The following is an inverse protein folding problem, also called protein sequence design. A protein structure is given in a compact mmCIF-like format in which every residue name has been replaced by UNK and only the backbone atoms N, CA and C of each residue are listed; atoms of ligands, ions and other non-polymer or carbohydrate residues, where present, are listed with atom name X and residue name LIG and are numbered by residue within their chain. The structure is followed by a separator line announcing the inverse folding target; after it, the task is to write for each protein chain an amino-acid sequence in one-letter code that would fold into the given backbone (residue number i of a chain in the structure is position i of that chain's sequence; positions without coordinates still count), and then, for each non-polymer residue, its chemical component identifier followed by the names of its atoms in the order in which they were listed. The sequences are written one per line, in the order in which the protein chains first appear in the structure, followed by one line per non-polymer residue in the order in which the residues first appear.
data_IF_870956042458
#
_entry.id   IF_870956042458
#
_cell.length_a   1.000
_cell.length_b   1.000
_cell.length_c   1.000
_cell.angle_alpha   90.00
_cell.angle_beta   90.00
_cell.angle_gamma   90.00
#
_symmetry.space_group_name_H-M   'P 1'
#
loop_
_entity.id
_entity.type
_entity.pdbx_description
1 polymer ?
#
# COMPACT_ATOMS: atom_id res chain seq x y z
N UNK A 1 53.88 -31.72 30.52
CA UNK A 1 54.37 -31.21 29.17
C UNK A 1 53.34 -30.09 28.51
N UNK A 2 53.17 -28.54 29.24
CA UNK A 2 52.43 -27.71 28.64
C UNK A 2 52.98 -27.19 27.83
N UNK A 3 52.73 -26.93 26.71
CA UNK A 3 52.89 -26.04 24.96
C UNK A 3 51.87 -24.46 25.22
N UNK A 4 52.51 -23.41 26.09
CA UNK A 4 51.73 -22.28 25.52
C UNK A 4 51.94 -21.85 24.02
N UNK A 5 50.53 -21.44 23.41
CA UNK A 5 50.89 -20.60 22.32
C UNK A 5 49.90 -19.12 21.96
N UNK A 6 50.97 -18.40 22.60
CA UNK A 6 50.66 -17.16 21.73
C UNK A 6 51.11 -16.99 20.68
N UNK A 7 50.59 -16.11 19.75
CA UNK A 7 51.30 -15.01 18.86
C UNK A 7 50.83 -13.59 18.87
N UNK A 8 51.33 -12.60 19.30
CA UNK A 8 51.57 -11.41 18.74
C UNK A 8 50.09 -10.59 18.46
N UNK A 9 50.56 -9.63 18.70
CA UNK A 9 49.91 -8.50 17.99
C UNK A 9 51.27 -7.86 17.34
N UNK A 10 50.83 -7.22 15.82
CA UNK A 10 51.84 -6.72 15.27
C UNK A 10 50.74 -6.13 13.90
N UNK A 11 50.15 -5.29 13.46
CA UNK A 11 49.62 -3.76 13.61
C UNK A 11 50.35 -3.02 12.01
N UNK A 12 49.37 -3.25 11.10
CA UNK A 12 49.22 -2.29 10.25
C UNK A 12 48.04 -1.93 9.74
N UNK A 13 47.23 -1.20 9.60
CA UNK A 13 46.01 -0.73 9.24
C UNK A 13 46.74 -0.61 7.84
N UNK A 14 46.10 -0.62 6.89
CA UNK A 14 46.13 -0.17 5.33
C UNK A 14 45.25 1.00 5.48
N UNK A 15 45.76 2.41 4.85
CA UNK A 15 44.93 3.65 4.95
C UNK A 15 43.61 3.69 4.67
N UNK A 16 42.76 4.71 5.24
CA UNK A 16 41.14 5.13 4.54
C UNK A 16 42.09 5.66 2.80
N UNK A 17 41.21 5.10 1.75
CA UNK A 17 41.63 5.81 0.53
C UNK A 17 40.04 6.29 0.33
N UNK A 18 39.44 7.31 0.22
CA UNK A 18 38.28 7.64 0.14
C UNK A 18 37.10 6.72 -1.09
N UNK A 19 36.29 6.58 -0.96
CA UNK A 19 35.06 6.62 -1.70
C UNK A 19 35.05 7.24 -2.98
N UNK A 20 35.06 6.22 -4.18
CA UNK A 20 34.71 6.92 -5.27
C UNK A 20 33.21 7.33 -5.46
N UNK A 21 32.97 8.70 -5.30
CA UNK A 21 31.81 8.95 -5.74
C UNK A 21 30.89 8.18 -6.40
N UNK A 22 30.14 7.51 -6.00
CA UNK A 22 28.75 7.01 -7.27
C UNK A 22 28.42 8.87 -7.48
N UNK A 23 28.53 8.87 -8.81
CA UNK A 23 27.65 10.05 -9.57
C UNK A 23 26.22 10.08 -8.72
N UNK A 24 25.78 10.45 -7.62
CA UNK A 24 24.31 10.80 -6.98
C UNK A 24 23.60 11.71 -8.50
N UNK A 25 22.72 10.65 -8.69
CA UNK A 25 21.75 11.47 -9.98
C UNK A 25 21.13 13.11 -9.44
N UNK A 26 21.01 14.42 -10.09
CA UNK A 26 20.57 15.16 -9.44
C UNK A 26 19.45 15.22 -9.14
N UNK A 27 18.90 15.69 -7.79
CA UNK A 27 17.41 15.80 -8.16
C UNK A 27 16.99 16.86 -8.71
N UNK A 28 16.30 16.51 -9.60
CA UNK A 28 15.54 17.01 -10.43
C UNK A 28 15.69 16.95 -12.07
N UNK A 29 16.38 15.94 -12.51
CA UNK A 29 16.36 15.74 -13.61
C UNK A 29 15.22 14.64 -14.00
N UNK A 30 14.32 14.91 -14.82
CA UNK A 30 13.14 13.50 -15.18
C UNK A 30 14.31 12.36 -16.00
N UNK A 31 14.31 11.35 -15.67
CA UNK A 31 14.74 10.51 -16.53
C UNK A 31 13.83 10.80 -18.14
N UNK A 32 15.08 10.20 -18.92
CA UNK A 32 15.06 10.42 -20.66
C UNK A 32 13.44 9.89 -20.69
N UNK A 33 12.44 9.87 -21.85
CA UNK A 33 11.69 8.99 -22.07
C UNK A 33 12.52 8.06 -22.39
N UNK A 34 11.63 6.68 -22.91
CA UNK A 34 12.19 5.80 -23.55
C UNK A 34 12.14 5.15 -24.84
N UNK A 35 13.61 5.65 -25.56
CA UNK A 35 13.61 5.79 -27.30
C UNK A 35 13.08 4.41 -27.65
N UNK A 36 12.07 4.88 -28.03
CA UNK A 36 11.48 3.75 -28.97
C UNK A 36 12.18 2.78 -29.98
N UNK A 37 13.49 3.11 -30.31
CA UNK A 37 14.00 2.34 -31.00
C UNK A 37 14.71 1.45 -30.22
N UNK A 38 15.14 2.15 -28.95
CA UNK A 38 15.94 0.90 -27.46
C UNK A 38 14.80 0.00 -27.48
N UNK A 39 13.54 0.27 -27.43
CA UNK A 39 12.62 -0.41 -26.45
C UNK A 39 12.12 -1.57 -27.31
N UNK A 40 11.84 -1.30 -28.76
CA UNK A 40 12.30 -2.42 -30.28
C UNK A 40 13.62 -3.51 -29.71
N UNK A 41 14.25 -3.04 -29.46
CA UNK A 41 15.63 -3.63 -28.88
C UNK A 41 14.84 -4.44 -27.75
N UNK A 42 14.78 -4.08 -26.58
CA UNK A 42 14.47 -4.48 -25.14
C UNK A 42 13.63 -5.52 -25.45
N UNK A 43 12.50 -5.79 -26.75
CA UNK A 43 11.64 -6.16 -26.46
C UNK A 43 12.02 -8.15 -27.51
N UNK A 44 12.94 -7.45 -28.60
CA UNK A 44 13.64 -8.89 -29.04
C UNK A 44 14.35 -9.30 -27.60
N UNK A 45 15.08 -9.01 -26.94
CA UNK A 45 16.57 -9.53 -26.13
C UNK A 45 15.06 -10.67 -25.08
N UNK A 46 14.09 -10.04 -24.53
CA UNK A 46 13.01 -10.49 -23.72
C UNK A 46 12.36 -11.76 -24.29
N UNK A 47 11.85 -11.64 -25.72
CA UNK A 47 11.50 -12.17 -26.51
C UNK A 47 11.67 -13.56 -26.74
N UNK A 48 13.07 -13.40 -27.33
CA UNK A 48 14.62 -14.32 -27.23
C UNK A 48 14.56 -15.50 -25.85
N UNK A 49 14.61 -15.00 -25.42
CA UNK A 49 14.19 -15.81 -23.97
C UNK A 49 13.07 -16.51 -23.06
N UNK A 50 12.05 -16.13 -23.62
CA UNK A 50 10.63 -16.61 -23.55
C UNK A 50 10.73 -17.89 -24.21
N UNK A 51 9.72 -18.62 -23.34
CA UNK A 51 9.43 -20.33 -23.70
C UNK A 51 8.53 -20.12 -25.00
N UNK A 52 8.66 -21.35 -25.63
CA UNK A 52 7.98 -21.05 -27.63
C UNK A 52 6.60 -20.85 -26.75
N UNK A 53 6.00 -21.72 -26.62
CA UNK A 53 4.20 -21.04 -26.29
C UNK A 53 4.02 -20.14 -25.63
N UNK A 54 4.82 -19.31 -24.89
CA UNK A 54 4.36 -17.77 -24.26
C UNK A 54 4.98 -16.64 -24.82
N UNK A 55 5.67 -16.88 -26.11
CA UNK A 55 6.98 -16.02 -26.71
C UNK A 55 5.23 -15.28 -27.65
N UNK A 56 4.72 -16.00 -28.31
CA UNK A 56 3.41 -14.62 -28.86
C UNK A 56 2.81 -14.18 -27.84
N UNK A 57 2.71 -14.41 -26.58
CA UNK A 57 1.52 -13.46 -25.68
C UNK A 57 2.99 -12.14 -24.88
N UNK A 58 4.16 -12.95 -24.90
CA UNK A 58 5.01 -11.65 -24.55
C UNK A 58 5.09 -10.67 -25.92
N UNK A 59 5.58 -11.07 -26.93
CA UNK A 59 5.49 -10.27 -28.35
C UNK A 59 3.79 -9.11 -28.27
N UNK A 60 3.11 -9.94 -28.28
CA UNK A 60 1.42 -8.88 -28.14
C UNK A 60 1.97 -8.13 -27.20
N UNK A 61 2.57 -8.45 -25.84
CA UNK A 61 1.85 -7.61 -24.77
C UNK A 61 3.05 -6.43 -25.29
N UNK A 62 4.37 -6.52 -25.22
CA UNK A 62 5.61 -5.66 -25.33
C UNK A 62 5.10 -5.19 -26.89
N UNK A 63 4.45 -5.57 -27.97
CA UNK A 63 4.06 -5.10 -29.21
C UNK A 63 2.87 -3.54 -28.59
N UNK A 64 2.27 -4.33 -27.80
CA UNK A 64 0.96 -3.23 -26.91
C UNK A 64 1.41 -1.79 -26.06
N UNK A 65 2.62 -2.47 -25.43
CA UNK A 65 3.16 -1.40 -25.13
C UNK A 65 4.33 -0.50 -25.54
N UNK A 66 4.86 -0.41 -27.22
CA UNK A 66 5.72 -0.17 -27.70
C UNK A 66 3.94 0.52 -28.97
N UNK A 67 3.20 -0.02 -29.09
CA UNK A 67 2.25 1.15 -29.82
C UNK A 67 1.56 2.22 -28.77
N UNK A 68 1.45 1.63 -27.43
CA UNK A 68 0.69 2.92 -26.86
C UNK A 68 1.75 3.81 -26.34
N UNK A 69 3.25 3.71 -26.23
CA UNK A 69 3.96 4.88 -26.25
C UNK A 69 4.69 5.79 -27.69
N UNK A 70 4.44 5.19 -29.03
CA UNK A 70 4.47 5.15 -29.94
C UNK A 70 3.01 6.69 -30.38
N UNK A 71 1.87 6.86 -29.72
CA UNK A 71 1.21 7.55 -29.70
C UNK A 71 0.31 6.63 -30.36
N UNK A 72 0.02 5.38 -30.26
CA UNK A 72 -1.33 4.15 -31.31
C UNK A 72 -2.41 4.48 -30.30
N UNK A 73 -2.31 5.28 -29.26
CA UNK A 73 -3.67 5.17 -28.11
C UNK A 73 -4.13 3.85 -27.21
N UNK A 74 -3.51 3.95 -26.43
CA UNK A 74 -4.15 2.73 -25.07
C UNK A 74 -5.50 3.01 -24.30
N UNK A 75 -6.32 2.57 -23.80
CA UNK A 75 -7.50 2.73 -23.04
C UNK A 75 -7.41 2.31 -21.98
N UNK A 76 -6.87 4.31 -20.96
CA UNK A 76 -6.78 4.18 -19.36
C UNK A 76 -6.90 2.53 -18.47
N UNK A 77 -8.43 1.82 -18.48
CA UNK A 77 -8.58 0.87 -17.87
C UNK A 77 -7.54 -0.39 -18.50
N UNK A 78 -7.05 -0.42 -19.42
CA UNK A 78 -5.99 -1.13 -19.96
C UNK A 78 -4.62 -1.43 -19.14
N UNK A 79 -4.21 -0.14 -18.86
CA UNK A 79 -3.26 0.00 -18.56
C UNK A 79 -2.85 -1.05 -17.22
N UNK A 80 -3.37 -1.43 -16.29
CA UNK A 80 -2.89 -1.65 -15.26
C UNK A 80 -2.81 -3.31 -15.53
N UNK A 81 -3.94 -3.85 -15.93
CA UNK A 81 -3.75 -5.12 -16.76
C UNK A 81 -2.33 -5.61 -17.59
N UNK A 82 -2.14 -4.59 -18.63
CA UNK A 82 -0.98 -4.39 -19.78
C UNK A 82 0.15 -4.56 -18.54
N UNK A 83 0.49 -3.64 -17.99
CA UNK A 83 1.58 -3.55 -17.00
C UNK A 83 1.95 -4.98 -16.15
N UNK A 84 0.68 -5.79 -15.37
CA UNK A 84 1.02 -6.95 -14.88
C UNK A 84 0.88 -7.81 -15.72
N UNK A 85 0.74 -8.08 -16.57
CA UNK A 85 1.34 -9.05 -17.66
C UNK A 85 2.36 -9.04 -17.99
N UNK A 86 3.34 -7.94 -18.49
CA UNK A 86 4.44 -7.08 -18.98
C UNK A 86 5.62 -7.62 -17.76
N UNK A 87 4.74 -7.71 -16.12
CA UNK A 87 5.77 -7.71 -15.28
C UNK A 87 6.16 -9.33 -14.82
N UNK A 88 4.88 -10.25 -15.13
CA UNK A 88 4.75 -11.31 -14.84
C UNK A 88 5.73 -12.40 -16.05
N UNK A 89 5.52 -11.33 -17.71
CA UNK A 89 5.92 -12.03 -18.73
C UNK A 89 7.70 -12.22 -18.61
N UNK A 90 7.97 -10.41 -18.06
CA UNK A 90 9.75 -10.18 -18.18
C UNK A 90 10.30 -10.92 -16.80
N UNK A 91 8.97 -11.55 -15.92
CA UNK A 91 10.37 -12.19 -14.77
C UNK A 91 10.20 -13.86 -15.02
N UNK A 92 9.11 -14.03 -15.82
CA UNK A 92 8.76 -15.69 -16.31
C UNK A 92 10.01 -16.15 -17.55
N UNK A 93 10.09 -15.07 -18.18
CA UNK A 93 11.24 -14.96 -19.15
C UNK A 93 12.54 -15.23 -18.72
N UNK A 94 12.76 -14.64 -17.94
CA UNK A 94 14.29 -14.49 -16.81
C UNK A 94 14.32 -16.43 -16.22
N UNK A 95 13.15 -16.93 -15.35
CA UNK A 95 12.78 -18.29 -15.07
C UNK A 95 12.74 -19.10 -16.35
N UNK A 96 12.76 -19.01 -17.55
CA UNK A 96 12.53 -19.99 -18.97
C UNK A 96 13.95 -20.01 -19.57
N UNK A 97 14.43 -18.69 -19.59
CA UNK A 97 15.75 -18.73 -20.27
C UNK A 97 16.93 -17.51 -19.93
N UNK A 98 16.98 -18.07 -18.21
CA UNK A 98 18.26 -18.24 -17.17
C UNK A 98 17.99 -19.35 -16.50
N UNK A 99 17.53 -18.91 -15.41
CA UNK A 99 17.21 -19.73 -14.04
C UNK A 99 17.22 -21.68 -14.76
N UNK A 100 16.27 -21.90 -15.43
CA UNK A 100 15.94 -23.11 -15.67
C UNK A 100 16.46 -23.70 -16.89
N UNK A 101 17.85 -23.51 -17.54
CA UNK A 101 18.72 -23.80 -18.46
C UNK A 101 19.98 -23.97 -17.27
N UNK A 102 20.07 -22.84 -16.73
CA UNK A 102 21.08 -22.88 -15.45
C UNK A 102 21.18 -24.34 -14.54
N UNK A 103 20.24 -24.71 -14.39
CA UNK A 103 19.49 -25.32 -13.33
C UNK A 103 19.38 -26.97 -13.66
N UNK A 104 19.49 -26.86 -15.48
CA UNK A 104 19.45 -28.23 -15.92
C UNK A 104 20.58 -28.48 -16.58
N UNK A 105 21.89 -27.93 -16.51
CA UNK A 105 23.48 -28.11 -16.94
C UNK A 105 23.92 -28.84 -15.56
N UNK A 106 24.70 -29.36 -16.23
CA UNK A 106 25.43 -30.38 -15.32
C UNK A 106 27.02 -29.66 -14.98
N UNK A 107 27.76 -28.47 -15.31
CA UNK A 107 28.41 -28.17 -15.30
C UNK A 107 28.81 -26.96 -14.37
N UNK A 108 29.60 -27.41 -13.54
CA UNK A 108 29.94 -26.95 -12.22
C UNK A 108 29.76 -25.08 -12.07
N UNK A 109 30.19 -24.47 -13.63
CA UNK A 109 30.35 -23.15 -13.61
C UNK A 109 29.04 -22.76 -13.56
N UNK A 110 27.96 -23.31 -14.45
CA UNK A 110 26.55 -23.13 -14.51
C UNK A 110 25.81 -23.08 -12.95
N UNK A 111 26.47 -24.05 -12.17
CA UNK A 111 26.13 -24.43 -10.87
C UNK A 111 26.10 -22.77 -9.97
N UNK A 112 28.02 -22.84 -10.17
CA UNK A 112 28.01 -21.26 -9.43
C UNK A 112 27.56 -19.92 -9.67
N UNK A 113 27.24 -20.08 -11.04
CA UNK A 113 26.29 -19.00 -11.61
C UNK A 113 25.00 -18.98 -10.75
N UNK A 114 24.25 -20.11 -10.92
CA UNK A 114 22.77 -20.29 -10.21
C UNK A 114 23.00 -19.82 -9.11
N UNK A 115 23.99 -20.55 -8.02
CA UNK A 115 24.22 -19.83 -6.28
C UNK A 115 24.15 -18.52 -6.27
N UNK A 116 24.81 -18.21 -6.94
CA UNK A 116 25.08 -16.07 -7.16
C UNK A 116 23.63 -15.56 -7.60
N UNK A 117 22.89 -16.15 -7.80
CA UNK A 117 21.61 -15.15 -8.55
C UNK A 117 20.45 -15.52 -7.57
N UNK A 118 19.96 -14.22 -7.22
CA UNK A 118 18.29 -14.59 -6.20
C UNK A 118 17.23 -15.66 -7.08
N UNK A 119 17.33 -16.51 -6.28
CA UNK A 119 15.99 -17.16 -7.00
C UNK A 119 14.43 -16.26 -6.86
N UNK A 120 14.18 -15.38 -5.89
CA UNK A 120 13.43 -14.72 -6.00
C UNK A 120 13.47 -13.52 -6.80
N UNK A 121 13.56 -13.11 -8.00
CA UNK A 121 13.84 -11.95 -9.06
C UNK A 121 13.07 -11.02 -8.28
N UNK A 122 13.41 -10.02 -8.08
CA UNK A 122 12.77 -8.71 -8.23
C UNK A 122 13.25 -7.77 -9.25
N UNK A 123 12.67 -7.38 -9.91
CA UNK A 123 13.22 -7.01 -11.42
C UNK A 123 13.83 -5.19 -11.35
N UNK A 124 13.01 -4.48 -9.86
CA UNK A 124 14.00 -3.03 -8.97
C UNK A 124 15.05 -3.54 -8.74
N UNK A 125 15.76 -4.59 -9.03
CA UNK A 125 17.02 -5.22 -8.32
C UNK A 125 18.06 -5.45 -9.16
N UNK A 126 17.88 -5.16 -10.31
CA UNK A 126 18.23 -5.95 -11.85
C UNK A 126 19.75 -5.10 -11.72
N UNK A 127 20.06 -3.91 -11.17
CA UNK A 127 21.50 -3.72 -11.01
C UNK A 127 22.24 -4.21 -10.07
N UNK A 128 21.82 -4.66 -8.56
CA UNK A 128 22.34 -5.38 -7.77
C UNK A 128 22.20 -7.39 -8.51
N UNK A 129 21.79 -7.31 -8.87
CA UNK A 129 22.17 -8.82 -9.90
C UNK A 129 22.95 -8.56 -11.19
N UNK A 130 22.98 -7.84 -11.66
CA UNK A 130 24.12 -7.47 -12.57
C UNK A 130 25.36 -7.67 -12.23
N UNK A 131 25.62 -6.39 -11.00
CA UNK A 131 27.15 -6.75 -10.19
C UNK A 131 27.11 -8.00 -9.75
N UNK A 132 26.56 -8.54 -9.24
CA UNK A 132 26.73 -10.00 -8.70
C UNK A 132 26.81 -10.93 -10.20
N UNK A 133 26.37 -10.77 -11.03
CA UNK A 133 26.70 -11.67 -12.51
C UNK A 133 28.51 -11.23 -13.26
N UNK A 134 28.46 -10.14 -13.02
CA UNK A 134 30.02 -9.44 -13.31
C UNK A 134 31.21 -10.36 -11.99
N UNK A 135 30.77 -10.01 -11.13
CA UNK A 135 31.59 -10.65 -10.11
C UNK A 135 31.81 -12.19 -10.67
N UNK A 136 30.83 -13.33 -10.30
CA UNK A 136 30.75 -14.16 -11.04
C UNK A 136 30.99 -14.83 -12.15
N UNK A 137 31.27 -13.54 -13.22
CA UNK A 137 31.56 -14.00 -14.76
C UNK A 137 33.00 -14.25 -14.52
N UNK A 138 33.70 -13.39 -13.90
CA UNK A 138 35.55 -13.25 -13.94
C UNK A 138 36.09 -14.52 -13.75
N UNK A 139 35.35 -15.63 -13.15
CA UNK A 139 35.72 -16.80 -12.28
C UNK A 139 35.51 -18.18 -13.55
N UNK A 140 34.79 -17.71 -14.46
CA UNK A 140 34.37 -18.59 -15.41
C UNK A 140 35.32 -19.09 -16.33
N UNK A 141 35.83 -20.39 -16.65
CA UNK A 141 37.12 -20.64 -16.91
C UNK A 141 36.92 -20.70 -18.74
N UNK A 142 37.79 -19.94 -19.16
CA UNK A 142 38.00 -20.08 -20.73
C UNK A 142 37.27 -21.12 -21.69
N UNK A 143 37.01 -22.66 -21.36
CA UNK A 143 36.45 -23.58 -22.11
C UNK A 143 35.50 -23.80 -22.01
N UNK A 144 34.58 -23.28 -20.75
CA UNK A 144 33.26 -22.91 -20.51
C UNK A 144 32.13 -22.31 -21.32
N UNK A 145 32.36 -22.28 -22.31
CA UNK A 145 31.41 -21.93 -23.63
C UNK A 145 29.77 -21.66 -23.19
N UNK A 146 29.98 -22.84 -22.79
CA UNK A 146 27.74 -22.97 -22.67
C UNK A 146 27.33 -21.91 -21.26
N UNK A 147 28.31 -21.75 -20.16
CA UNK A 147 28.15 -21.18 -19.34
C UNK A 147 28.48 -19.85 -19.77
N UNK A 148 29.25 -19.11 -20.40
CA UNK A 148 29.48 -17.74 -21.04
C UNK A 148 28.40 -17.41 -21.97
N UNK A 149 27.59 -18.49 -22.53
CA UNK A 149 26.73 -18.07 -24.01
C UNK A 149 25.41 -17.67 -22.58
N UNK A 150 24.93 -18.75 -21.53
CA UNK A 150 23.62 -18.07 -20.21
C UNK A 150 24.28 -16.73 -20.04
N UNK A 151 25.68 -16.15 -19.34
CA UNK A 151 26.04 -15.22 -18.99
C UNK A 151 25.43 -13.80 -19.76
N UNK A 152 25.80 -13.99 -21.51
CA UNK A 152 26.08 -13.41 -22.18
C UNK A 152 24.63 -13.24 -22.82
N UNK A 153 23.29 -14.26 -22.45
CA UNK A 153 21.60 -13.88 -22.71
C UNK A 153 21.54 -13.31 -21.40
N UNK A 154 22.38 -13.56 -19.58
CA UNK A 154 21.50 -12.85 -18.34
C UNK A 154 22.05 -11.45 -18.57
N UNK A 155 22.86 -11.36 -19.09
CA UNK A 155 23.85 -10.12 -18.75
C UNK A 155 22.83 -8.14 -19.83
N UNK A 156 22.82 -8.99 -21.75
CA UNK A 156 21.70 -8.68 -22.28
C UNK A 156 19.97 -8.28 -21.64
N UNK A 157 19.63 -9.42 -21.30
CA UNK A 157 18.50 -9.32 -20.75
C UNK A 157 18.56 -8.17 -19.03
N UNK A 158 19.53 -8.20 -18.39
CA UNK A 158 19.40 -7.15 -16.98
C UNK A 158 19.92 -5.75 -17.76
N UNK A 159 20.48 -5.73 -19.14
CA UNK A 159 21.19 -4.19 -19.08
C UNK A 159 19.62 -3.69 -20.28
N UNK A 160 18.67 -4.39 -20.77
CA UNK A 160 17.62 -4.18 -21.20
C UNK A 160 16.30 -4.28 -20.50
N UNK A 161 16.43 -4.65 -19.14
CA UNK A 161 15.54 -4.80 -18.14
C UNK A 161 14.89 -2.94 -17.57
N UNK A 162 16.45 -1.95 -17.71
CA UNK A 162 15.41 -0.50 -17.56
C UNK A 162 14.73 -0.12 -18.24
N UNK A 163 15.15 -0.32 -19.41
CA UNK A 163 14.35 0.12 -20.86
C UNK A 163 12.70 -0.14 -20.62
N UNK A 164 12.39 -1.27 -19.76
CA UNK A 164 10.90 -1.86 -20.28
C UNK A 164 10.38 -1.07 -18.49
N UNK A 165 11.02 -1.17 -17.59
CA UNK A 165 11.14 -0.47 -16.37
C UNK A 165 10.49 0.77 -16.37
N UNK A 166 11.64 1.49 -17.61
CA UNK A 166 11.18 3.22 -17.55
C UNK A 166 9.92 3.07 -18.86
N UNK A 167 9.37 2.52 -19.89
CA UNK A 167 8.44 2.47 -20.42
C UNK A 167 7.31 1.90 -19.81
N UNK A 168 7.05 1.32 -18.86
CA UNK A 168 6.18 0.84 -18.01
C UNK A 168 5.99 2.43 -16.79
N UNK A 169 6.86 2.68 -16.63
CA UNK A 169 6.53 4.24 -15.90
C UNK A 169 6.39 5.25 -16.66
N UNK A 170 6.66 5.58 -18.15
CA UNK A 170 6.53 6.51 -19.08
C UNK A 170 4.92 6.54 -19.35
N UNK A 171 4.37 5.07 -19.77
CA UNK A 171 2.61 4.91 -19.14
C UNK A 171 2.56 5.11 -18.50
N UNK A 172 2.84 5.28 -17.37
CA UNK A 172 1.87 5.81 -16.22
C UNK A 172 1.74 7.14 -16.33
N UNK A 173 2.60 8.15 -16.52
CA UNK A 173 2.94 9.38 -16.82
C UNK A 173 2.12 10.02 -18.15
N UNK A 174 2.22 9.20 -19.21
CA UNK A 174 1.02 9.31 -20.30
C UNK A 174 -0.87 9.13 -20.05
N UNK A 175 -0.85 8.54 -18.85
CA UNK A 175 -2.38 8.60 -18.57
C UNK A 175 -2.19 9.12 -16.91
N UNK A 176 -2.00 10.25 -16.42
CA UNK A 176 -1.51 10.63 -14.96
C UNK A 176 -3.34 10.28 -14.59
N UNK A 177 -3.42 9.27 -13.70
CA UNK A 177 -4.55 8.70 -12.92
C UNK A 177 -4.73 7.12 -13.17
N UNK A 178 -3.70 6.14 -14.12
CA UNK A 178 -3.81 5.03 -14.83
C UNK A 178 -3.29 4.02 -13.74
N UNK A 179 -2.84 5.09 -12.04
CA UNK A 179 -2.28 4.08 -11.55
C UNK A 179 -3.46 3.58 -10.42
N UNK A 180 -3.79 2.45 -10.17
CA UNK A 180 -4.94 1.40 -10.06
C UNK A 180 -6.14 2.95 -9.66
N UNK A 181 -7.08 3.06 -10.24
CA UNK A 181 -8.27 3.43 -9.67
C UNK A 181 -8.33 2.13 -9.27
N UNK A 182 -8.49 2.02 -7.52
CA UNK A 182 -9.30 1.11 -7.82
C UNK A 182 -10.41 1.39 -7.78
N UNK A 183 -11.26 0.28 -8.38
CA UNK A 183 -12.70 0.26 -8.29
C UNK A 183 -13.21 1.28 -7.03
N UNK A 184 -14.15 2.67 -7.06
CA UNK A 184 -14.29 2.87 -6.15
C UNK A 184 -14.68 1.98 -4.79
N UNK A 185 -13.77 2.40 -3.80
CA UNK A 185 -13.69 1.16 -2.44
C UNK A 185 -15.19 1.26 -1.70
N UNK A 186 -15.72 2.63 -1.99
CA UNK A 186 -17.01 2.70 -1.74
C UNK A 186 -18.07 2.30 -2.79
N UNK A 187 -18.63 1.11 -2.73
CA UNK A 187 -20.02 0.75 -3.61
C UNK A 187 -20.94 1.02 -2.01
N UNK A 188 -22.43 1.22 -2.82
CA UNK A 188 -23.25 1.27 -1.49
C UNK A 188 -23.33 -0.12 -0.53
N UNK A 189 -23.37 -0.23 0.38
CA UNK A 189 -23.34 -0.92 1.59
C UNK A 189 -22.11 -1.18 2.70
N UNK A 190 -22.59 -1.96 3.84
CA UNK A 190 -21.41 -2.25 4.62
C UNK A 190 -19.94 -3.15 4.46
N UNK A 191 -20.76 -4.35 3.41
CA UNK A 191 -19.80 -5.08 2.83
C UNK A 191 -18.46 -4.48 2.14
N UNK A 192 -18.79 -3.59 1.18
CA UNK A 192 -17.82 -2.66 0.61
C UNK A 192 -17.05 -1.77 1.53
N UNK A 193 -17.23 -0.86 1.89
CA UNK A 193 -16.97 -0.70 3.08
C UNK A 193 -15.83 -1.72 4.33
N UNK A 194 -15.92 -2.79 4.57
CA UNK A 194 -15.41 -3.60 5.10
C UNK A 194 -14.38 -4.43 4.02
N UNK A 195 -14.16 -4.31 2.69
CA UNK A 195 -13.61 -4.81 1.71
C UNK A 195 -12.34 -3.52 1.60
N UNK A 196 -13.30 -2.23 1.97
CA UNK A 196 -12.24 -1.35 1.87
C UNK A 196 -11.40 -1.13 2.73
N UNK A 197 -11.72 -1.28 3.88
CA UNK A 197 -10.53 -1.14 5.43
C UNK A 197 -9.81 -2.09 5.34
N UNK A 198 -10.09 -3.87 4.81
CA UNK A 198 -9.33 -4.32 4.56
C UNK A 198 -8.28 -4.64 3.42
N UNK A 199 -8.86 -3.73 3.06
CA UNK A 199 -7.80 -3.70 1.11
C UNK A 199 -6.77 -2.36 2.11
N UNK A 200 -6.86 -1.38 2.73
CA UNK A 200 -6.57 -0.36 2.79
C UNK A 200 -5.58 -1.10 4.55
N UNK A 201 -5.40 -1.89 4.98
CA UNK A 201 -4.79 -2.56 5.39
C UNK A 201 -3.57 -3.52 5.43
N UNK A 202 -3.79 -4.30 3.66
CA UNK A 202 -3.54 -4.89 3.31
C UNK A 202 -2.14 -4.09 2.21
N UNK A 203 -2.82 -2.98 1.86
CA UNK A 203 -1.48 -2.36 1.43
C UNK A 203 -0.67 -1.65 2.35
N UNK A 204 -1.18 -0.98 3.56
CA UNK A 204 -0.13 -0.39 4.19
C UNK A 204 0.71 -1.54 5.11
N UNK A 205 0.64 -2.61 5.23
CA UNK A 205 1.26 -3.97 5.34
C UNK A 205 2.32 -4.18 4.66
N UNK A 206 2.05 -4.51 3.31
CA UNK A 206 2.99 -4.62 2.28
C UNK A 206 3.54 -3.44 1.99
N UNK A 207 3.52 -2.21 2.45
CA UNK A 207 4.47 -1.30 1.79
C UNK A 207 5.65 -1.29 3.38
N UNK A 208 5.02 -1.42 4.55
CA UNK A 208 5.66 -1.30 5.38
C UNK A 208 6.45 -2.28 5.66
N UNK A 209 6.48 -4.22 5.39
CA UNK A 209 6.46 -5.42 5.67
C UNK A 209 8.03 -5.46 5.05
N UNK A 210 8.46 -4.83 3.84
CA UNK A 210 10.10 -4.95 3.59
C UNK A 210 11.04 -3.96 4.42
N UNK A 211 10.63 -2.46 5.35
CA UNK A 211 11.46 -2.33 6.22
C UNK A 211 11.23 -2.62 7.15
N UNK A 212 10.77 -3.27 7.88
CA UNK A 212 10.42 -3.49 9.23
C UNK A 212 12.04 -4.25 9.77
N UNK A 213 12.05 -5.57 8.93
CA UNK A 213 13.91 -6.47 9.04
C UNK A 213 14.67 -5.34 9.66
N UNK A 214 14.90 -4.63 8.58
CA UNK A 214 15.80 -3.57 9.15
C UNK A 214 15.71 -2.80 10.22
N UNK A 215 14.62 -2.40 10.34
CA UNK A 215 14.41 -1.47 11.43
C UNK A 215 14.30 -1.86 12.95
N UNK A 216 14.00 -3.30 12.80
CA UNK A 216 13.82 -4.18 14.03
C UNK A 216 15.24 -4.64 14.83
N UNK A 217 15.82 -5.12 13.56
CA UNK A 217 17.41 -5.19 13.71
C UNK A 217 18.04 -3.99 14.69
N UNK A 218 17.84 -2.65 14.28
CA UNK A 218 18.38 -1.45 14.71
C UNK A 218 18.19 -1.08 16.09
N UNK A 219 17.00 -1.16 16.18
CA UNK A 219 15.73 -1.05 17.31
C UNK A 219 16.34 -2.15 18.33
N UNK A 220 16.41 -3.34 18.25
CA UNK A 220 16.90 -4.58 19.04
C UNK A 220 18.27 -3.89 19.47
N UNK A 221 19.26 -3.58 18.79
CA UNK A 221 20.72 -2.86 19.31
C UNK A 221 20.56 -1.64 20.35
N UNK A 222 19.18 -1.23 19.97
CA UNK A 222 19.40 0.46 20.64
C UNK A 222 18.58 -0.41 22.29
N UNK A 223 17.50 -1.28 22.24
CA UNK A 223 17.02 -1.34 23.30
C UNK A 223 18.06 -1.95 24.79
N UNK A 224 19.11 -3.13 23.93
CA UNK A 224 20.14 -3.78 24.93
C UNK A 224 21.05 -2.55 25.33
N UNK A 225 20.71 -1.40 24.63
CA UNK A 225 22.01 -0.03 25.07
C UNK A 225 21.11 0.72 26.47
N UNK A 226 19.65 1.08 26.16
CA UNK A 226 19.10 1.88 26.79
C UNK A 226 17.24 1.53 26.41
N UNK A 227 16.70 1.89 27.52
CA UNK A 227 15.25 2.45 26.95
C UNK A 227 15.06 2.59 25.76
N UNK A 228 14.33 2.83 24.55
CA UNK A 228 13.74 4.07 23.77
C UNK A 228 12.94 5.10 24.41
N UNK A 229 13.06 5.68 24.27
CA UNK A 229 11.76 7.11 24.52
C UNK A 229 10.72 6.70 24.04
N UNK A 230 10.13 5.86 22.90
CA UNK A 230 8.64 5.57 22.66
C UNK A 230 8.19 4.57 23.87
N UNK A 231 8.96 3.96 24.63
CA UNK A 231 8.79 3.03 26.10
C UNK A 231 7.24 4.19 26.62
N UNK A 232 7.35 5.27 26.85
CA UNK A 232 6.39 6.36 27.32
C UNK A 232 5.52 6.96 26.34
N UNK A 233 5.28 6.55 25.16
CA UNK A 233 4.52 7.22 24.14
C UNK A 233 3.32 6.65 24.15
N UNK A 234 2.21 7.10 24.27
CA UNK A 234 0.81 6.57 24.25
C UNK A 234 0.15 5.77 23.04
N UNK A 235 0.72 6.76 21.77
CA UNK A 235 0.59 6.62 20.35
C UNK A 235 1.17 5.17 19.89
N UNK A 236 2.00 4.35 21.02
CA UNK A 236 3.22 3.43 20.51
C UNK A 236 2.99 2.11 21.74
N UNK A 237 1.72 2.07 22.06
CA UNK A 237 1.38 1.18 23.17
C UNK A 237 1.92 0.02 22.90
N UNK A 238 1.54 -0.30 21.93
CA UNK A 238 1.66 -2.24 21.78
C UNK A 238 3.68 -1.94 21.46
N UNK A 239 4.04 -1.28 20.69
CA UNK A 239 5.59 -1.11 20.67
C UNK A 239 6.36 -1.08 22.47
N UNK A 240 5.57 -0.15 22.96
CA UNK A 240 6.27 0.23 24.20
C UNK A 240 6.52 -0.68 25.01
N UNK A 241 5.28 -1.88 24.98
CA UNK A 241 5.14 -3.39 25.81
C UNK A 241 5.76 -4.02 25.57
N UNK A 242 6.51 -3.88 24.30
CA UNK A 242 7.44 -5.43 23.69
C UNK A 242 8.94 -4.95 23.83
N UNK A 243 9.04 -3.13 24.10
CA UNK A 243 10.19 -2.45 24.32
C UNK A 243 10.55 -3.13 25.60
N UNK A 244 9.48 -2.71 26.31
CA UNK A 244 9.94 -2.92 27.99
C UNK A 244 10.19 -4.41 28.50
N UNK A 245 9.81 -5.38 28.12
CA UNK A 245 9.82 -6.50 28.33
C UNK A 245 11.40 -7.20 27.19
N UNK A 246 12.47 -6.92 26.83
CA UNK A 246 13.24 -7.43 25.96
C UNK A 246 13.64 -8.94 26.44
N UNK A 247 13.80 -9.27 25.29
CA UNK A 247 14.57 -11.08 26.32
C UNK A 247 16.03 -11.00 26.72
N UNK A 248 16.63 -12.02 27.39
CA UNK A 248 17.61 -12.33 28.00
C UNK A 248 19.01 -11.78 27.03
N UNK A 249 19.62 -11.69 27.40
CA UNK A 249 21.28 -11.05 26.52
C UNK A 249 21.36 -12.80 25.51
N UNK A 250 21.42 -13.75 25.99
CA UNK A 250 22.05 -14.66 25.55
C UNK A 250 20.53 -15.78 24.74
N UNK A 251 19.69 -15.06 24.46
CA UNK A 251 18.31 -15.88 23.40
C UNK A 251 18.52 -15.10 21.71
N UNK A 252 19.44 -14.57 21.60
CA UNK A 252 20.55 -13.99 19.77
C UNK A 252 20.81 -15.25 19.43
N UNK A 253 20.96 -16.30 19.82
CA UNK A 253 21.46 -17.11 18.59
C UNK A 253 21.00 -18.42 17.81
N UNK A 254 19.95 -19.02 18.85
CA UNK A 254 19.35 -20.00 18.65
C UNK A 254 18.10 -20.61 17.36
N UNK A 255 17.32 -19.44 17.16
CA UNK A 255 15.92 -19.64 16.23
C UNK A 255 16.64 -19.51 14.41
N UNK A 256 16.46 -20.49 14.23
CA UNK A 256 16.40 -20.39 12.70
C UNK A 256 15.09 -19.49 11.94
N UNK A 257 14.61 -18.63 12.53
CA UNK A 257 13.25 -17.69 12.23
C UNK A 257 13.71 -16.07 12.75
N UNK A 258 14.71 -16.40 13.39
CA UNK A 258 15.22 -15.01 14.40
C UNK A 258 14.17 -14.89 15.67
N UNK A 259 15.03 -13.92 16.71
CA UNK A 259 14.26 -14.56 17.88
C UNK A 259 12.75 -13.82 17.95
N UNK A 260 11.93 -14.55 18.38
CA UNK A 260 10.09 -14.04 18.27
C UNK A 260 9.84 -12.80 18.87
N UNK A 261 10.86 -12.36 19.93
CA UNK A 261 10.61 -10.81 20.41
C UNK A 261 11.31 -9.97 19.53
N UNK A 262 11.47 -10.25 18.25
CA UNK A 262 11.88 -9.45 17.13
C UNK A 262 10.43 -9.39 15.85
N UNK A 263 10.25 -10.53 16.12
CA UNK A 263 8.67 -10.74 15.12
C UNK A 263 7.84 -9.60 16.12
N UNK A 264 7.58 -10.04 17.37
CA UNK A 264 6.01 -9.24 18.15
C UNK A 264 6.56 -7.63 18.37
N UNK A 265 7.84 -7.41 17.96
CA UNK A 265 8.08 -6.29 18.11
C UNK A 265 7.78 -5.58 16.58
N UNK A 266 8.22 -6.26 15.41
CA UNK A 266 7.61 -5.93 14.06
C UNK A 266 6.11 -5.97 14.08
N UNK A 267 4.99 -7.02 14.66
CA UNK A 267 3.85 -6.89 14.72
C UNK A 267 3.51 -5.63 15.61
N UNK A 268 3.79 -5.52 16.70
CA UNK A 268 3.83 -4.36 18.09
C UNK A 268 3.70 -3.26 17.20
N UNK A 269 4.39 -2.89 16.53
CA UNK A 269 5.24 -1.76 15.28
C UNK A 269 3.70 -1.55 13.83
N UNK A 270 3.94 -2.28 13.66
CA UNK A 270 2.89 -2.58 12.82
C UNK A 270 1.45 -2.09 13.18
N UNK A 271 0.99 -2.65 14.15
CA UNK A 271 -0.22 -2.30 15.19
C UNK A 271 -0.32 -0.90 15.14
N UNK A 272 0.47 -0.42 16.06
CA UNK A 272 0.45 1.34 16.19
C UNK A 272 0.29 2.14 15.38
N UNK A 273 1.26 1.38 14.03
CA UNK A 273 1.54 2.53 12.66
C UNK A 273 0.33 2.42 11.85
N UNK A 274 -0.40 1.33 11.84
CA UNK A 274 -1.81 0.98 10.71
C UNK A 274 -2.85 0.77 11.62
N UNK A 275 -3.09 -0.46 12.53
CA UNK A 275 -4.36 -0.40 12.92
C UNK A 275 -4.83 0.68 13.93
N UNK A 276 -3.95 1.01 14.89
CA UNK A 276 -4.27 1.84 15.85
C UNK A 276 -4.24 3.54 15.12
N UNK A 277 -3.74 3.22 13.74
CA UNK A 277 -3.38 5.08 13.23
C UNK A 277 -3.86 5.39 12.19
N UNK A 278 -3.71 4.82 10.82
CA UNK A 278 -3.48 5.15 9.08
C UNK A 278 -4.97 4.59 9.35
N UNK A 279 -5.08 2.91 9.44
CA UNK A 279 -6.52 2.19 9.10
C UNK A 279 -7.78 2.83 9.81
N UNK A 280 -7.65 3.70 10.81
CA UNK A 280 -8.86 3.90 11.35
C UNK A 280 -8.72 5.31 10.82
N UNK A 281 -8.26 6.38 10.75
CA UNK A 281 -8.28 7.57 10.14
C UNK A 281 -8.69 6.91 8.52
N UNK A 282 -8.44 6.54 7.50
CA UNK A 282 -8.79 6.09 6.68
C UNK A 282 -10.06 5.48 6.66
N UNK A 283 -10.38 4.76 7.06
CA UNK A 283 -11.80 4.04 7.84
C UNK A 283 -12.62 5.43 7.69
N UNK A 284 -12.81 6.38 8.50
CA UNK A 284 -13.46 7.33 8.72
C UNK A 284 -13.75 7.99 7.40
N UNK A 285 -12.48 8.41 6.65
CA UNK A 285 -12.93 9.08 5.78
C UNK A 285 -13.35 8.41 4.15
N UNK A 286 -12.59 6.97 4.51
CA UNK A 286 -14.31 6.58 3.52
C UNK A 286 -15.75 6.18 4.04
N UNK A 287 -16.05 5.91 5.21
CA UNK A 287 -17.12 6.40 5.70
C UNK A 287 -18.28 7.49 5.41
N UNK A 288 -17.03 8.50 5.46
CA UNK A 288 -17.97 9.63 5.74
C UNK A 288 -17.94 10.26 3.73
N UNK A 289 -16.80 9.94 3.09
CA UNK A 289 -16.77 10.26 1.75
C UNK A 289 -17.02 9.70 0.96
N UNK A 290 -17.79 9.02 0.35
CA UNK A 290 -18.76 8.51 -0.69
C UNK A 290 -17.46 8.51 -1.94
N UNK A 291 -17.21 7.24 -3.09
CA UNK A 291 -16.30 8.03 -4.43
C UNK A 291 -14.88 8.02 -3.91
N UNK A 292 -14.16 7.84 -2.76
CA UNK A 292 -12.93 7.34 -2.17
C UNK A 292 -12.19 6.29 -2.84
N UNK A 293 -11.12 6.96 -3.85
CA UNK A 293 -10.70 5.65 -3.75
C UNK A 293 -9.15 5.43 -2.99
N UNK A 294 -8.81 4.02 -3.01
CA UNK A 294 -7.53 3.34 -2.00
C UNK A 294 -6.80 3.20 -3.11
N UNK A 295 -5.98 4.66 -3.23
CA UNK A 295 -4.44 4.23 -3.87
C UNK A 295 -3.43 3.67 -3.39
N UNK A 296 -2.15 3.81 -3.50
CA UNK A 296 -0.96 3.25 -3.03
C UNK A 296 -0.51 3.43 -1.74
N UNK A 297 0.33 2.74 -0.78
CA UNK A 297 0.56 3.31 0.35
C UNK A 297 2.51 2.99 -0.14
N UNK A 298 2.87 3.88 0.88
CA UNK A 298 4.44 3.86 0.84
C UNK A 298 5.25 3.86 2.18
N UNK A 299 6.23 3.06 1.96
CA UNK A 299 6.89 3.16 3.31
C UNK A 299 8.46 4.01 2.78
N UNK A 300 8.92 4.73 3.77
CA UNK A 300 10.03 5.52 3.94
C UNK A 300 10.79 5.66 4.83
N UNK A 301 12.23 4.82 5.14
CA UNK A 301 13.03 4.93 5.71
C UNK A 301 13.61 6.28 6.07
N UNK A 302 13.30 6.75 7.38
CA UNK A 302 13.97 8.31 7.53
C UNK A 302 15.83 7.69 8.81
N UNK A 303 16.58 8.06 8.38
CA UNK A 303 17.68 8.32 9.38
C UNK A 303 17.34 7.35 10.87
N UNK A 304 18.41 6.91 10.98
CA UNK A 304 17.96 5.98 12.96
C UNK A 304 16.66 5.00 12.79
N UNK A 305 15.82 5.44 13.80
CA UNK A 305 15.31 4.96 14.05
C UNK A 305 14.01 4.79 13.68
N UNK A 306 13.48 5.95 12.90
CA UNK A 306 12.53 6.72 12.33
C UNK A 306 12.29 6.06 10.54
N UNK A 307 10.68 6.54 10.18
CA UNK A 307 10.30 5.99 9.35
C UNK A 307 8.97 7.35 9.21
N UNK A 308 8.36 7.28 8.20
CA UNK A 308 7.11 7.62 6.83
C UNK A 308 6.86 6.80 6.70
N UNK A 309 5.05 6.57 7.31
CA UNK A 309 4.38 5.15 6.27
C UNK A 309 3.39 6.40 5.72
N UNK A 310 2.63 6.48 4.47
CA UNK A 310 2.00 6.82 3.40
C UNK A 310 0.56 6.53 2.80
N UNK A 311 -0.44 6.64 2.84
CA UNK A 311 -1.39 5.96 2.62
C UNK A 311 -2.37 7.32 1.22
N UNK A 312 -2.39 7.01 0.30
CA UNK A 312 -3.00 7.89 -0.72
C UNK A 312 -4.22 7.76 -1.10
N UNK A 313 -5.17 8.63 -1.07
CA UNK A 313 -6.73 8.01 -0.97
C UNK A 313 -7.33 9.60 -2.01
N UNK A 314 -7.86 9.21 -3.09
CA UNK A 314 -8.27 10.24 -4.47
C UNK A 314 -9.63 10.13 -4.67
N UNK A 315 -10.31 11.17 -5.04
CA UNK A 315 -11.61 11.57 -5.91
C UNK A 315 -11.54 12.50 -6.46
N UNK A 316 -11.83 12.51 -7.77
CA UNK A 316 -11.88 14.05 -8.59
C UNK A 316 -10.57 14.81 -8.52
N UNK A 317 -10.14 14.45 -9.01
CA UNK A 317 -8.31 14.90 -9.01
C UNK A 317 -7.98 15.87 -7.87
N UNK A 318 -8.50 15.75 -6.92
CA UNK A 318 -8.11 15.78 -5.62
C UNK A 318 -7.41 14.32 -4.61
N UNK A 319 -6.03 14.86 -4.36
CA UNK A 319 -5.20 13.24 -3.91
C UNK A 319 -5.18 13.72 -2.79
N UNK A 320 -5.54 13.25 -1.49
CA UNK A 320 -5.14 13.07 -0.45
C UNK A 320 -4.09 11.86 0.19
N UNK A 321 -2.95 12.56 1.06
CA UNK A 321 -2.03 11.43 1.52
C UNK A 321 -2.11 11.61 3.05
N UNK A 322 -2.82 10.56 3.52
CA UNK A 322 -2.78 10.38 4.92
C UNK A 322 -1.39 10.03 5.67
N UNK A 323 -0.73 10.52 6.38
CA UNK A 323 0.75 10.50 7.08
C UNK A 323 1.01 9.82 8.54
N UNK A 324 1.75 8.89 8.76
CA UNK A 324 2.29 8.76 10.26
C UNK A 324 3.62 8.74 10.16
N UNK A 325 4.41 9.72 11.18
CA UNK A 325 6.15 10.18 10.88
C UNK A 325 6.04 9.53 12.05
N UNK A 326 7.15 8.64 12.50
CA UNK A 326 7.08 8.13 14.03
C UNK A 326 9.15 7.73 14.03
N UNK A 327 9.67 8.05 15.17
CA UNK A 327 10.98 7.82 15.62
C UNK A 327 10.72 7.16 17.18
N UNK A 328 11.17 5.84 16.73
CA UNK A 328 11.04 4.85 17.87
C UNK A 328 12.12 5.20 19.34
N UNK A 329 13.28 6.10 19.03
CA UNK A 329 14.30 6.18 20.07
C UNK A 329 14.29 7.38 20.23
N UNK A 330 12.98 8.74 19.33
CA UNK A 330 13.38 9.94 20.42
C UNK A 330 11.76 9.78 20.90
N UNK A 331 10.88 9.02 20.71
CA UNK A 331 9.62 8.71 21.04
C UNK A 331 8.40 9.49 20.26
N UNK A 332 9.12 10.15 19.10
CA UNK A 332 8.03 11.13 18.30
C UNK A 332 7.02 10.14 17.32
N UNK A 333 6.27 10.36 17.35
CA UNK A 333 4.61 10.21 16.47
C UNK A 333 3.77 11.14 15.88
N UNK A 334 3.51 11.07 15.00
CA UNK A 334 3.22 12.52 14.49
C UNK A 334 2.32 11.66 13.28
N UNK A 335 0.80 12.40 13.16
CA UNK A 335 -0.56 11.95 12.55
C UNK A 335 -0.29 13.14 11.72
N UNK A 336 -0.58 13.20 10.01
CA UNK A 336 -1.06 14.31 9.41
C UNK A 336 -1.88 13.66 8.16
N UNK A 337 -2.82 14.57 7.58
CA UNK A 337 -3.24 14.70 6.14
C UNK A 337 -2.67 15.59 5.44
N UNK A 338 -2.63 15.61 4.33
CA UNK A 338 -2.14 16.78 3.14
C UNK A 338 -2.51 16.05 1.93
N UNK A 339 -2.89 17.34 0.91
CA UNK A 339 -3.48 17.40 -0.35
C UNK A 339 -1.75 17.51 -1.35
N UNK A 340 -1.86 16.62 -2.44
CA UNK A 340 -0.73 16.55 -3.38
C UNK A 340 -1.01 17.47 -4.46
N UNK A 341 -0.96 18.61 -4.81
CA UNK A 341 -1.25 19.75 -6.10
C UNK A 341 -0.59 18.71 -7.29
N UNK A 342 -1.07 19.18 -8.47
CA UNK A 342 -0.53 18.66 -9.28
C UNK A 342 0.79 18.89 -9.38
N UNK A 343 1.40 19.69 -9.47
CA UNK A 343 2.62 19.59 -9.48
C UNK A 343 3.63 18.87 -8.00
N UNK A 344 3.00 18.20 -7.48
CA UNK A 344 3.36 17.29 -6.58
C UNK A 344 4.13 17.41 -5.04
N UNK A 345 3.62 18.72 -4.91
CA UNK A 345 3.80 19.65 -3.51
C UNK A 345 2.69 18.86 -2.31
N UNK A 346 3.08 18.45 -1.46
CA UNK A 346 2.42 18.28 -0.09
C UNK A 346 2.22 19.33 0.44
N UNK A 347 0.44 19.98 0.36
CA UNK A 347 0.10 20.58 1.14
C UNK A 347 -0.59 20.07 2.85
N UNK A 348 0.14 20.40 3.79
CA UNK A 348 -0.73 19.85 5.49
C UNK A 348 -2.06 20.31 5.08
N UNK A 349 -2.95 20.03 5.77
CA UNK A 349 -4.41 20.62 6.23
C UNK A 349 -4.76 19.94 7.68
N UNK A 350 -5.19 20.91 8.13
CA UNK A 350 -6.18 20.29 9.51
C UNK A 350 -7.04 19.15 9.04
N UNK A 351 -7.42 18.13 9.80
CA UNK A 351 -8.61 17.57 9.59
C UNK A 351 -9.80 17.93 9.29
N UNK A 352 -10.36 19.23 9.70
CA UNK A 352 -11.66 20.11 9.02
C UNK A 352 -11.49 20.75 7.91
N UNK A 353 -10.26 21.10 7.46
CA UNK A 353 -9.86 21.59 6.34
C UNK A 353 -9.78 20.31 4.42
N UNK A 354 -9.28 19.34 5.71
CA UNK A 354 -9.79 17.93 4.86
C UNK A 354 -10.69 17.49 4.69
N UNK A 355 -11.48 17.66 5.32
CA UNK A 355 -13.06 16.71 5.49
C UNK A 355 -13.63 18.17 4.34
N UNK A 356 -13.64 19.42 4.22
CA UNK A 356 -14.16 20.61 3.68
C UNK A 356 -13.71 20.40 2.32
N UNK A 357 -12.55 20.36 1.69
CA UNK A 357 -12.37 19.87 0.20
C UNK A 357 -12.73 18.78 -0.18
N UNK A 358 -12.29 17.64 0.52
CA UNK A 358 -13.61 16.49 0.24
C UNK A 358 -14.92 16.66 0.01
N UNK A 359 -15.81 17.26 1.24
CA UNK A 359 -16.75 17.35 0.99
C UNK A 359 -16.79 18.83 -0.85
N UNK A 360 -16.16 19.44 -0.90
CA UNK A 360 -16.18 20.31 -2.21
C UNK A 360 -15.90 19.45 -3.49
N UNK A 361 -15.69 18.56 -3.67
CA UNK A 361 -15.06 17.29 -4.44
C UNK A 361 -16.20 16.32 -4.77
N UNK A 362 -17.24 16.26 -4.50
CA UNK A 362 -18.09 14.68 -4.70
C UNK A 362 -18.55 15.41 -5.90
N UNK A 363 -19.07 14.31 -6.47
CA UNK A 363 -19.08 14.37 -7.77
C UNK A 363 -20.79 14.20 -7.95
N UNK A 364 -21.98 14.65 -8.81
CA UNK A 364 -23.00 15.27 -8.54
C UNK A 364 -23.70 14.14 -8.47
N UNK A 365 -23.26 13.00 -9.17
CA UNK A 365 -23.99 11.49 -9.27
C UNK A 365 -24.09 11.09 -7.42
N UNK A 366 -23.22 11.58 -6.80
CA UNK A 366 -22.91 10.80 -5.79
C UNK A 366 -23.59 11.85 -4.50
N UNK A 367 -23.57 12.92 -5.11
CA UNK A 367 -24.36 13.85 -3.81
C UNK A 367 -25.90 13.62 -3.60
N UNK A 368 -26.66 12.27 -3.14
CA UNK A 368 -27.67 12.51 -2.82
C UNK A 368 -28.01 12.82 -1.52
N UNK A 369 -29.45 12.78 -1.15
CA UNK A 369 -29.62 13.20 0.56
C UNK A 369 -29.18 12.46 1.22
N UNK A 370 -28.91 11.52 1.24
CA UNK A 370 -28.75 10.39 2.28
C UNK A 370 -26.98 10.58 1.93
N UNK A 371 -26.47 10.78 1.35
CA UNK A 371 -24.81 11.02 1.58
C UNK A 371 -24.71 12.77 2.20
N UNK A 372 -25.90 13.50 1.95
CA UNK A 372 -25.99 14.36 3.08
C UNK A 372 -26.39 14.68 4.00
N UNK A 373 -27.07 13.86 4.47
CA UNK A 373 -27.75 13.54 6.05
C UNK A 373 -26.15 12.63 6.25
N UNK A 374 -25.82 12.23 6.15
CA UNK A 374 -24.54 11.15 6.39
C UNK A 374 -23.38 11.77 6.57
N UNK A 375 -23.02 12.93 6.11
CA UNK A 375 -21.74 14.12 6.17
C UNK A 375 -21.95 14.92 7.22
N UNK A 376 -23.85 15.30 7.31
CA UNK A 376 -23.98 16.14 8.64
C UNK A 376 -24.17 15.62 9.92
N UNK A 377 -24.59 14.21 9.94
CA UNK A 377 -24.52 13.73 11.31
C UNK A 377 -22.96 13.05 11.19
N UNK A 378 -22.11 12.96 10.70
CA UNK A 378 -20.77 12.42 10.79
C UNK A 378 -20.00 13.72 11.55
N UNK A 379 -20.76 14.70 11.64
CA UNK A 379 -19.83 16.06 12.01
C UNK A 379 -20.28 16.52 13.42
N UNK A 380 -21.47 15.73 14.11
CA UNK A 380 -21.33 15.74 15.41
C UNK A 380 -20.55 15.05 16.23
N UNK A 381 -19.75 15.22 17.18
CA UNK A 381 -19.26 14.85 18.18
C UNK A 381 -19.48 13.15 18.88
N UNK A 382 -20.55 13.22 18.76
CA UNK A 382 -21.14 12.09 19.28
C UNK A 382 -21.79 10.95 17.53
N UNK A 383 -21.35 11.43 16.52
CA UNK A 383 -20.97 10.42 15.58
C UNK A 383 -20.35 9.20 15.29
N UNK A 384 -19.46 8.59 16.38
CA UNK A 384 -18.75 7.25 16.10
C UNK A 384 -19.48 6.13 16.32
N UNK A 385 -20.85 6.31 17.46
CA UNK A 385 -21.45 5.35 18.06
C UNK A 385 -22.48 4.83 16.64
N UNK A 386 -22.27 6.13 15.57
CA UNK A 386 -23.72 5.33 14.28
C UNK A 386 -23.01 4.79 13.59
N UNK A 387 -22.89 3.38 13.07
CA UNK A 387 -22.43 3.01 11.86
C UNK A 387 -23.36 3.08 11.06
N UNK A 388 -23.19 4.19 9.98
CA UNK A 388 -24.43 4.44 8.86
C UNK A 388 -23.53 4.47 7.74
N UNK A 389 -23.97 3.95 6.87
CA UNK A 389 -23.84 4.19 5.65
C UNK A 389 -25.00 3.62 4.31
N UNK A 390 -24.87 4.80 2.96
CA UNK A 390 -25.58 4.69 2.13
C UNK A 390 -25.84 2.94 1.62
N UNK A 391 -27.17 2.37 1.40
CA UNK A 391 -27.34 1.34 0.31
C UNK A 391 -27.64 1.44 -0.78
N UNK A 392 -27.59 0.14 -1.52
CA UNK A 392 -27.84 0.41 -2.93
C UNK A 392 -29.13 0.89 -3.29
N UNK A 393 -30.36 0.75 -2.82
CA UNK A 393 -31.70 1.78 -3.29
C UNK A 393 -31.32 3.47 -2.52
N UNK A 394 -30.11 3.85 -2.12
CA UNK A 394 -29.73 4.92 -1.75
C UNK A 394 -30.21 5.75 -0.70
N UNK A 395 -30.77 4.59 0.09
CA UNK A 395 -31.41 4.78 1.24
C UNK A 395 -29.91 5.07 2.66
N UNK A 396 -30.30 5.75 3.69
CA UNK A 396 -29.12 6.12 4.89
C UNK A 396 -29.60 4.78 5.60
N UNK A 397 -28.93 3.83 5.59
CA UNK A 397 -28.63 2.55 6.40
C UNK A 397 -28.32 2.58 7.97
N UNK A 398 -28.48 2.68 8.78
CA UNK A 398 -27.97 2.54 9.92
C UNK A 398 -27.76 1.16 10.97
N UNK A 399 -26.60 0.46 11.81
CA UNK A 399 -26.87 -0.57 12.48
C UNK A 399 -27.07 -0.37 13.48
N UNK A 400 -28.00 -1.31 13.83
CA UNK A 400 -29.26 -1.65 15.07
C UNK A 400 -27.85 -1.31 16.46
N UNK A 401 -27.03 -2.04 15.93
CA UNK A 401 -26.21 -2.12 17.74
C UNK A 401 -25.68 -0.75 18.09
N UNK A 402 -25.67 0.38 16.92
CA UNK A 402 -25.38 1.86 17.15
C UNK A 402 -26.51 2.20 18.04
N UNK A 403 -27.68 1.75 18.01
CA UNK A 403 -28.67 2.92 18.91
C UNK A 403 -28.73 1.74 19.95
N UNK A 404 -28.07 0.88 20.64
CA UNK A 404 -28.05 0.38 21.52
C UNK A 404 -28.08 0.73 22.77
N UNK A 405 -27.30 1.93 23.21
CA UNK A 405 -27.46 2.99 24.55
C UNK A 405 -29.01 3.82 23.80
N UNK A 406 -29.80 4.13 24.45
CA UNK A 406 -30.81 4.91 24.28
C UNK A 406 -30.63 6.10 24.56
N UNK A 407 -29.86 6.53 23.30
CA UNK A 407 -29.78 8.24 23.68
C UNK A 407 -30.60 8.40 22.80
N UNK A 408 -32.44 9.14 23.41
CA UNK A 408 -33.38 9.43 22.29
C UNK A 408 -32.75 10.78 21.53
N UNK A 409 -31.87 11.38 22.51
CA UNK A 409 -31.83 12.72 21.07
C UNK A 409 -30.83 12.50 20.01
N UNK A 410 -30.02 11.15 19.84
CA UNK A 410 -29.14 10.95 18.99
C UNK A 410 -29.99 10.33 17.92
N UNK A 411 -31.25 9.55 18.25
CA UNK A 411 -32.55 9.45 17.38
C UNK A 411 -33.06 10.29 16.55
N UNK A 412 -33.61 11.14 17.37
CA UNK A 412 -33.96 12.36 16.91
C UNK A 412 -33.54 12.97 15.93
N UNK A 413 -31.98 13.60 16.54
CA UNK A 413 -31.02 13.90 15.48
C UNK A 413 -30.77 13.48 14.12
N UNK A 414 -30.61 12.13 14.26
CA UNK A 414 -30.92 11.61 12.90
C UNK A 414 -32.28 11.54 12.29
N UNK A 415 -33.28 11.47 12.75
CA UNK A 415 -34.90 11.72 12.10
C UNK A 415 -34.89 12.69 11.26
N UNK A 416 -34.28 13.66 12.03
CA UNK A 416 -34.57 15.10 11.80
C UNK A 416 -33.24 15.60 10.57
N UNK A 417 -32.35 15.47 10.77
CA UNK A 417 -31.07 15.46 9.57
C UNK A 417 -31.83 14.79 8.89
N UNK A 418 -31.81 13.11 8.55
CA UNK A 418 -32.85 12.39 7.43
C UNK A 418 -34.00 13.34 6.44
N UNK A 419 -34.49 13.79 7.66
CA UNK A 419 -36.09 14.52 7.03
C UNK A 419 -35.64 15.76 6.21
N UNK A 420 -34.15 16.64 6.68
CA UNK A 420 -34.09 18.23 6.16
C UNK A 420 -33.36 17.90 5.01
N UNK A 421 -32.70 16.79 4.56
CA UNK A 421 -31.99 16.70 3.57
C UNK A 421 -33.08 15.86 2.87
N UNK A 422 -34.06 15.03 3.09
CA UNK A 422 -34.59 14.11 2.15
C UNK A 422 -34.44 12.91 1.98
N UNK A 423 -34.09 12.64 2.99
CA UNK A 423 -33.29 11.08 3.02
C UNK A 423 -33.86 9.88 3.77
N UNK A 424 -34.57 9.16 3.01
CA UNK A 424 -35.03 7.75 4.01
C UNK A 424 -34.16 7.21 5.22
N UNK A 425 -34.75 6.43 6.16
CA UNK A 425 -33.49 5.78 6.87
C UNK A 425 -34.10 4.85 6.55
N UNK A 426 -32.75 3.82 7.23
CA UNK A 426 -33.23 2.10 7.17
C UNK A 426 -32.29 1.75 8.45
N UNK A 427 -33.17 0.59 9.48
CA UNK A 427 -32.35 -0.17 10.11
C UNK A 427 -32.71 -2.07 9.75
N UNK A 428 -31.49 -2.64 9.81
CA UNK A 428 -31.62 -3.75 9.26
C UNK A 428 -30.54 -4.44 9.59
N UNK A 429 -31.14 -5.98 10.51
CA UNK A 429 -31.69 -6.48 10.38
C UNK A 429 -32.19 -5.85 12.42
N UNK A 430 -33.55 -5.46 12.86
CA UNK A 430 -33.69 -5.22 14.19
C UNK A 430 -34.10 -6.15 14.80
N UNK A 431 -33.24 -6.87 15.79
CA UNK A 431 -33.65 -8.28 16.77
C UNK A 431 -34.18 -7.46 17.91
N UNK A 432 -33.79 -6.37 17.92
CA UNK A 432 -34.06 -6.00 19.88
C UNK A 432 -35.73 -5.60 20.08
N UNK A 433 -36.34 -5.74 20.59
CA UNK A 433 -37.96 -5.50 20.29
C UNK A 433 -38.08 -4.03 21.41
N UNK A 434 -37.21 -3.73 21.77
CA UNK A 434 -37.09 -2.83 22.45
C UNK A 434 -36.98 -1.43 21.88
N UNK A 435 -35.96 -1.35 20.75
CA UNK A 435 -35.41 -1.11 19.88
C UNK A 435 -36.21 -0.62 18.78
N UNK A 436 -37.12 -1.91 18.26
CA UNK A 436 -38.12 -2.05 17.31
C UNK A 436 -39.45 -0.83 17.52
N UNK A 437 -40.00 -1.50 19.10
CA UNK A 437 -40.76 -0.47 19.59
C UNK A 437 -40.85 1.15 19.23
N UNK A 438 -39.67 1.17 20.46
CA UNK A 438 -39.22 2.55 20.16
C UNK A 438 -38.61 3.25 18.55
N UNK A 439 -38.65 3.14 17.67
CA UNK A 439 -37.95 3.48 16.20
C UNK A 439 -39.80 3.09 15.83
N UNK A 440 -41.06 2.48 16.06
CA UNK A 440 -42.33 2.57 15.49
C UNK A 440 -42.97 3.39 15.93
N UNK A 441 -42.45 4.22 16.96
CA UNK A 441 -43.48 5.55 17.48
C UNK A 441 -43.05 6.55 17.31
N UNK A 442 -41.69 6.49 16.65
CA UNK A 442 -41.07 7.42 15.86
C UNK A 442 -41.23 7.65 14.37
N UNK A 443 -42.16 6.72 13.90
CA UNK A 443 -43.10 6.33 12.45
C UNK A 443 -41.79 5.38 11.93
N UNK A 444 -41.15 4.61 12.01
CA UNK A 444 -40.82 3.76 11.45
C UNK A 444 -41.52 2.64 10.82
N UNK A 445 -41.87 2.26 9.97
CA UNK A 445 -42.33 0.99 9.34
C UNK A 445 -41.68 -0.70 9.02
N UNK A 446 -42.39 -1.54 9.32
CA UNK A 446 -42.00 -2.59 8.86
C UNK A 446 -41.89 -3.34 7.67
N UNK A 447 -40.94 -3.19 7.12
CA UNK A 447 -41.01 -4.18 5.58
C UNK A 447 -39.88 -5.40 5.31
N UNK A 448 -40.11 -5.82 4.99
CA UNK A 448 -39.80 -7.33 4.18
C UNK A 448 -38.18 -6.93 3.10
N UNK A 449 -37.26 -7.49 3.82
CA UNK A 449 -35.50 -6.85 3.03
C UNK A 449 -35.05 -8.49 2.97
N UNK A 450 -34.69 -8.40 1.88
CA UNK A 450 -33.40 -9.63 0.99
C UNK A 450 -32.90 -10.15 2.80
N UNK A 451 -32.26 -9.32 3.85
CA UNK A 451 -31.82 -9.88 5.10
C UNK A 451 -32.56 -10.38 6.20
N UNK A 452 -33.80 -10.69 5.72
CA UNK A 452 -34.60 -10.59 6.65
C UNK A 452 -35.75 -8.82 7.20
N UNK A 453 -36.43 -8.85 8.20
CA UNK A 453 -37.47 -7.94 8.36
C UNK A 453 -36.47 -6.73 8.90
N UNK A 454 -37.08 -5.48 8.47
CA UNK A 454 -36.47 -4.34 8.38
C UNK A 454 -37.12 -3.01 8.71
N UNK A 455 -36.74 -2.15 9.63
CA UNK A 455 -37.56 -1.16 9.57
C UNK A 455 -37.29 0.34 9.13
N UNK A 456 -38.40 0.83 8.02
CA UNK A 456 -37.61 1.85 7.43
C UNK A 456 -38.50 3.41 7.38
N UNK A 457 -38.01 3.98 7.41
CA UNK A 457 -38.73 5.63 7.57
C UNK A 457 -38.12 6.26 6.35
N UNK A 458 -39.53 6.39 5.07
CA UNK A 458 -39.56 7.68 4.29
C UNK A 458 -39.03 9.40 5.13
N UNK A 459 -38.67 10.27 4.36
CA UNK A 459 -38.70 11.36 4.74
C UNK A 459 -39.71 11.93 4.67
N UNK A 460 -39.99 12.79 5.58
CA UNK A 460 -41.28 13.34 5.93
C UNK A 460 -41.18 14.16 4.12
N UNK A 461 -42.58 14.81 3.85
CA UNK A 461 -42.41 15.55 2.67
C UNK A 461 -42.23 16.86 3.37
N UNK A 462 -41.54 17.89 2.97
CA UNK A 462 -42.04 19.10 3.29
C UNK A 462 -43.30 19.14 3.36
N UNK A 463 -44.07 20.06 4.21
CA UNK A 463 -45.25 20.77 4.30
C UNK A 463 -44.92 21.93 3.26
N UNK A 464 -45.33 21.95 2.11
CA UNK A 464 -45.58 22.63 1.21
C UNK A 464 -46.05 23.84 1.79
N UNK A 465 -45.67 25.06 2.76
CA UNK A 465 -46.89 26.43 2.71
C UNK A 465 -47.69 26.53 1.59
N UNK A 466 -48.99 26.07 1.93
CA UNK A 466 -49.99 26.17 0.70
C UNK A 466 -49.35 27.69 0.34
N UNK A 467 -49.34 27.47 -1.35
CA UNK A 467 -49.12 28.84 -2.33
C UNK A 467 -49.91 30.05 -1.67
N UNK A 468 -49.21 31.33 -2.36
CA UNK A 468 -50.27 32.20 -1.86
C UNK A 468 -51.89 32.16 -2.46
#
# INVERSE_FOLDING_TARGET
MRLDRTPARLGHRPAMHPDPEFPVSPAGVRPARADVHELARARQAISALAHPDTRPIVDTAMGTLHAALSGGGLQVSKIPGLQSAIRKHVRQAWMDGIVAPLARSRHPADRAVLDAIPKDFALRAHAEVLAALERIARWVPEDAEGTRAHLGRAFEYLRMLPLILQALADLEDLAPGATRTGRPASGPGSAALADAAALVQRRLRAALSPGLPSLIGDLADLVHRAPPAAADVPALRWTAAALLAPPARGARTSDRGGPQWRRSLAGALSRDLIDEALAPAAGRLLRRHAGLEIGDARYARQEGHGGRLDLALSRAGVRLLLTVRFDVAAGRFEQSSAVVSSDGAPTTLAPEDTDALLDASIPDELDTPAHRAMRRLSRLDRAPILHMHVNGTGELQVAPEAVRTQDAGLLEELVRTADEEGSAVRFDPVRDLVLASGLVEIGFEWHDGPAGRCLIRAPAQPTGRPGP
#
